data_IF_262380664336
#
_entry.id   IF_262380664336
#
_cell.length_a   1.000
_cell.length_b   1.000
_cell.length_c   1.000
_cell.angle_alpha   90.00
_cell.angle_beta   90.00
_cell.angle_gamma   90.00
#
_symmetry.space_group_name_H-M   'P 1'
#
loop_
_entity.id
_entity.type
_entity.pdbx_description
1 polymer ?
#
# COMPACT_ATOMS: atom_id res chain seq x y z
N UNK A 1 -3.31 2.02 -23.79
CA UNK A 1 -5.04 1.10 -22.79
C UNK A 1 -4.73 1.65 -21.79
N UNK A 2 -5.94 1.92 -20.74
CA UNK A 2 -6.25 1.90 -19.40
C UNK A 2 -5.52 0.79 -18.76
N UNK A 3 -5.16 1.24 -17.44
CA UNK A 3 -4.94 0.15 -16.64
C UNK A 3 -6.08 -0.86 -16.01
N UNK A 4 -5.99 -2.08 -16.17
CA UNK A 4 -7.08 -2.97 -15.53
C UNK A 4 -7.50 -2.05 -13.97
N UNK A 5 -8.44 -1.72 -13.41
CA UNK A 5 -9.33 -1.41 -12.19
C UNK A 5 -9.44 -2.67 -11.17
N UNK A 6 -8.43 -2.63 -9.85
CA UNK A 6 -8.89 -3.70 -8.93
C UNK A 6 -9.89 -3.32 -7.90
N UNK A 7 -10.77 -3.69 -7.49
CA UNK A 7 -11.40 -3.33 -6.11
C UNK A 7 -11.68 -4.61 -5.36
N UNK A 8 -11.08 -4.58 -4.06
CA UNK A 8 -10.62 -5.41 -3.53
C UNK A 8 -11.57 -5.38 -1.79
N UNK A 9 -12.14 -6.42 -1.13
CA UNK A 9 -13.33 -6.13 -0.44
C UNK A 9 -14.48 -7.18 -0.59
N UNK A 10 -15.44 -6.84 0.58
CA UNK A 10 -17.36 -7.47 0.24
C UNK A 10 -17.61 -6.93 0.13
N UNK A 11 -17.45 -5.39 0.42
CA UNK A 11 -18.73 -4.20 -0.03
C UNK A 11 -19.26 -4.43 -1.29
N UNK A 12 -20.25 -4.87 -1.58
CA UNK A 12 -21.41 -4.33 -2.58
C UNK A 12 -21.09 -2.98 -2.92
N UNK A 13 -20.59 -2.77 -4.72
CA UNK A 13 -20.48 -1.27 -4.92
C UNK A 13 -21.70 -0.97 -5.49
N UNK A 14 -22.50 0.17 -5.37
CA UNK A 14 -23.65 1.30 -6.02
C UNK A 14 -23.54 1.18 -7.34
N UNK A 15 -23.89 0.53 -8.67
CA UNK A 15 -24.14 0.64 -10.10
C UNK A 15 -23.54 1.89 -10.65
N UNK A 16 -23.79 2.76 -10.03
CA UNK A 16 -23.34 4.38 -9.93
C UNK A 16 -22.12 4.61 -9.50
N UNK A 17 -21.11 3.66 -9.52
CA UNK A 17 -19.95 4.10 -8.79
C UNK A 17 -18.96 4.38 -9.93
N UNK A 18 -17.67 5.24 -10.12
CA UNK A 18 -17.30 5.82 -10.48
C UNK A 18 -16.14 5.15 -11.58
N UNK A 19 -15.62 4.00 -9.85
CA UNK A 19 -14.89 2.78 -10.64
C UNK A 19 -15.28 2.06 -11.67
N UNK A 20 -17.20 1.48 -11.74
CA UNK A 20 -17.94 1.09 -12.45
C UNK A 20 -18.27 1.94 -13.86
N UNK A 21 -17.36 2.69 -14.53
CA UNK A 21 -17.77 3.81 -15.35
C UNK A 21 -17.68 3.35 -17.05
N UNK A 22 -17.42 2.63 -16.97
CA UNK A 22 -16.78 1.32 -18.55
C UNK A 22 -15.48 2.24 -19.23
N UNK A 23 -14.46 3.26 -18.60
CA UNK A 23 -13.72 4.00 -19.04
C UNK A 23 -12.49 2.73 -18.90
N UNK A 24 -12.33 1.56 -18.49
CA UNK A 24 -11.22 0.83 -18.02
C UNK A 24 -12.06 -0.60 -17.36
N UNK A 25 -11.44 -1.60 -17.65
CA UNK A 25 -11.78 -3.35 -17.05
C UNK A 25 -11.48 -2.95 -15.72
N UNK A 26 -13.15 -3.36 -15.07
CA UNK A 26 -12.83 -3.03 -13.46
C UNK A 26 -12.91 -4.75 -13.06
N UNK A 27 -12.14 -5.48 -12.17
CA UNK A 27 -11.89 -6.58 -11.44
C UNK A 27 -12.36 -6.82 -10.54
N UNK A 28 -13.53 -7.17 -10.29
CA UNK A 28 -14.01 -7.01 -8.33
C UNK A 28 -13.08 -8.40 -7.64
N UNK A 29 -12.52 -8.38 -6.33
CA UNK A 29 -12.40 -9.58 -5.62
C UNK A 29 -12.59 -9.31 -4.16
N UNK A 30 -13.64 -10.13 -3.92
CA UNK A 30 -14.26 -10.62 -2.68
C UNK A 30 -13.36 -11.01 -1.63
N UNK A 31 -12.17 -10.31 -1.08
CA UNK A 31 -11.14 -10.55 -0.27
C UNK A 31 -10.43 -9.79 0.29
N UNK A 32 -10.01 -9.69 2.08
CA UNK A 32 -9.13 -8.75 2.08
C UNK A 32 -7.74 -9.17 2.72
N UNK A 33 -7.60 -10.95 1.89
CA UNK A 33 -6.26 -11.29 2.14
C UNK A 33 -5.59 -10.83 0.83
N UNK A 34 -4.37 -9.94 1.09
CA UNK A 34 -3.75 -9.63 0.00
C UNK A 34 -2.75 -10.36 -0.21
N UNK A 35 -2.47 -11.90 -0.32
CA UNK A 35 -1.98 -12.59 -0.87
C UNK A 35 -2.58 -13.30 -2.20
N UNK A 36 -4.00 -13.75 -1.85
CA UNK A 36 -4.90 -13.99 -2.32
C UNK A 36 -4.86 -12.62 -3.50
N UNK A 37 -5.11 -11.41 -3.20
CA UNK A 37 -5.10 -10.37 -4.41
C UNK A 37 -4.16 -10.72 -5.40
N UNK A 38 -2.98 -10.92 -5.08
CA UNK A 38 -1.72 -10.96 -5.89
C UNK A 38 -1.86 -11.96 -6.81
N UNK A 39 -1.95 -13.09 -5.88
CA UNK A 39 -2.32 -14.30 -6.83
C UNK A 39 -3.15 -14.33 -8.17
N UNK A 40 -4.65 -13.74 -7.53
CA UNK A 40 -5.62 -13.89 -8.42
C UNK A 40 -4.74 -12.81 -9.75
N UNK A 41 -4.08 -11.81 -10.02
CA UNK A 41 -3.67 -10.97 -10.30
C UNK A 41 -2.82 -11.28 -11.30
N UNK A 42 -1.68 -12.49 -10.18
CA UNK A 42 -0.69 -12.81 -11.33
C UNK A 42 -1.09 -14.19 -12.12
N UNK A 43 -2.25 -14.53 -11.69
CA UNK A 43 -2.86 -15.66 -12.86
C UNK A 43 -3.27 -15.26 -13.71
N UNK A 44 -3.52 -13.58 -13.87
CA UNK A 44 -4.15 -12.83 -15.07
C UNK A 44 -2.93 -12.31 -16.09
N UNK A 45 -1.69 -12.64 -15.40
CA UNK A 45 -0.14 -11.81 -16.71
C UNK A 45 0.26 -10.85 -15.52
N UNK A 46 -0.79 -10.08 -14.66
CA UNK A 46 -0.34 -9.31 -13.89
C UNK A 46 1.33 -8.98 -12.98
N UNK A 47 2.19 -8.51 -13.44
CA UNK A 47 3.41 -8.43 -12.51
C UNK A 47 3.90 -6.85 -11.96
N UNK A 48 2.96 -5.90 -12.05
CA UNK A 48 3.19 -4.46 -11.29
C UNK A 48 1.57 -4.45 -11.20
N UNK A 49 1.70 -3.76 -10.02
CA UNK A 49 0.45 -3.16 -8.94
C UNK A 49 0.66 -2.06 -8.08
N UNK A 50 0.18 -1.21 -8.87
CA UNK A 50 -0.07 -0.01 -8.03
C UNK A 50 -1.91 0.03 -6.90
N UNK A 51 -0.84 0.06 -5.23
CA UNK A 51 -1.66 0.43 -4.41
C UNK A 51 -2.22 1.75 -4.32
N UNK A 52 -3.32 1.91 -4.71
CA UNK A 52 -3.96 3.11 -4.03
C UNK A 52 -5.02 2.88 -3.19
N UNK A 53 -5.05 2.43 -2.88
CA UNK A 53 -6.67 1.98 -1.75
C UNK A 53 -6.22 2.75 -0.18
N UNK A 54 -7.11 2.57 0.19
CA UNK A 54 -7.35 3.37 1.60
C UNK A 54 -6.49 2.99 2.98
N UNK A 55 -6.50 3.76 4.02
CA UNK A 55 -5.65 2.87 4.74
C UNK A 55 -5.79 1.57 5.26
N UNK A 56 -7.03 0.80 5.17
CA UNK A 56 -7.03 -0.41 6.04
C UNK A 56 -6.30 -1.46 4.70
N UNK A 57 -6.33 -0.83 3.70
CA UNK A 57 -6.07 -1.72 2.25
C UNK A 57 -4.23 -1.60 2.71
N UNK A 58 -4.06 -0.69 2.63
CA UNK A 58 -2.32 -0.52 2.83
C UNK A 58 -1.81 -1.25 4.06
N UNK A 59 -2.36 -0.74 4.92
CA UNK A 59 -2.28 -1.50 6.61
C UNK A 59 -1.96 -3.04 6.45
N UNK A 60 -2.95 -3.88 5.80
CA UNK A 60 -2.94 -5.24 5.26
C UNK A 60 -1.95 -5.51 4.26
N UNK A 61 -1.76 -5.24 3.28
CA UNK A 61 0.02 -5.12 2.26
C UNK A 61 1.14 -4.87 2.99
N UNK A 62 1.30 -3.78 3.83
CA UNK A 62 2.52 -3.63 4.89
C UNK A 62 2.65 -4.52 5.64
N UNK A 63 1.64 -5.01 6.45
CA UNK A 63 1.76 -5.99 7.65
C UNK A 63 2.06 -7.42 7.16
N UNK A 64 1.57 -7.28 5.85
CA UNK A 64 1.46 -9.46 5.26
C UNK A 64 3.48 -8.94 4.38
N UNK A 65 3.62 -7.73 4.63
CA UNK A 65 5.21 -7.70 3.74
C UNK A 65 5.63 -8.00 2.19
N UNK A 66 4.21 -6.99 1.52
CA UNK A 66 4.15 -7.37 0.22
C UNK A 66 3.69 -6.38 -0.75
N UNK A 67 4.52 -5.11 0.03
CA UNK A 67 5.13 -4.22 -0.96
C UNK A 67 6.36 -3.90 -0.99
N UNK A 68 6.59 -3.75 -2.31
CA UNK A 68 8.38 -3.71 -2.53
C UNK A 68 8.30 -2.18 -2.87
N UNK A 69 7.49 -1.20 -2.67
CA UNK A 69 8.08 0.49 -3.02
C UNK A 69 7.18 1.05 -2.40
N UNK A 70 7.41 2.23 -1.61
CA UNK A 70 6.08 3.61 -1.12
C UNK A 70 6.58 4.24 -2.09
N UNK A 71 6.03 5.14 -2.32
CA UNK A 71 5.59 6.47 -3.36
C UNK A 71 4.55 7.61 -2.18
N UNK A 72 5.33 8.56 -1.79
CA UNK A 72 4.70 9.53 -0.93
C UNK A 72 4.57 10.56 -1.34
N UNK A 73 3.48 11.41 -1.99
CA UNK A 73 3.30 12.95 -2.12
C UNK A 73 3.40 13.80 -0.82
N UNK A 74 4.06 14.59 -0.40
CA UNK A 74 3.44 15.05 0.77
C UNK A 74 3.81 16.92 0.45
N UNK A 75 2.44 17.66 0.63
CA UNK A 75 2.41 18.83 0.63
C UNK A 75 2.83 19.78 1.53
N UNK A 76 2.66 20.95 1.38
CA UNK A 76 3.66 21.54 2.54
C UNK A 76 2.44 22.34 3.32
N UNK A 77 1.24 21.88 3.73
CA UNK A 77 0.20 21.97 4.62
C UNK A 77 0.14 20.88 5.43
N UNK A 78 -0.31 22.08 7.11
CA UNK A 78 -0.82 21.69 8.37
C UNK A 78 -1.88 21.32 8.52
N UNK A 79 -2.48 19.84 8.71
CA UNK A 79 -3.90 19.76 8.38
C UNK A 79 -4.51 19.23 10.01
N UNK A 80 -3.69 19.32 10.85
CA UNK A 80 -4.22 18.89 11.95
C UNK A 80 -4.53 17.34 12.16
N UNK A 81 -5.59 17.15 12.85
CA UNK A 81 -5.77 15.23 12.91
C UNK A 81 -6.60 15.37 11.93
N UNK A 82 -6.35 13.61 11.36
CA UNK A 82 -7.35 13.34 10.10
C UNK A 82 -6.89 11.95 9.71
N UNK A 83 -7.56 11.58 8.64
CA UNK A 83 -7.09 10.19 8.36
C UNK A 83 -5.62 10.31 8.05
N UNK A 84 -5.46 9.18 8.41
CA UNK A 84 -3.97 8.63 8.34
C UNK A 84 -3.68 7.94 6.81
N UNK A 85 -2.14 7.45 6.36
CA UNK A 85 -2.11 7.18 5.22
C UNK A 85 -2.14 5.19 5.59
N UNK A 86 -2.16 5.10 6.74
CA UNK A 86 -2.50 3.17 6.89
C UNK A 86 -2.82 3.54 8.54
N UNK A 87 -3.60 2.10 8.56
CA UNK A 87 -4.40 1.85 9.65
C UNK A 87 -3.95 1.21 10.48
N UNK A 88 -3.61 0.57 12.12
CA UNK A 88 -2.87 0.26 12.64
C UNK A 88 -2.49 -0.99 12.08
N UNK A 89 -0.72 -0.49 12.51
CA UNK A 89 0.03 -2.06 11.73
C UNK A 89 0.74 -2.86 12.90
N UNK A 90 -0.04 -2.77 13.99
CA UNK A 90 0.37 -3.56 15.48
C UNK A 90 1.56 -2.98 15.99
N UNK A 91 2.04 -2.33 15.64
CA UNK A 91 3.02 -0.90 16.20
C UNK A 91 2.87 -0.92 17.37
N UNK A 92 3.86 -1.33 18.19
CA UNK A 92 3.87 -1.06 19.63
C UNK A 92 4.90 -0.57 20.37
N UNK A 93 6.07 -0.49 19.94
CA UNK A 93 7.34 0.09 20.06
C UNK A 93 8.24 0.82 19.01
N UNK A 94 8.80 1.81 18.74
CA UNK A 94 9.43 1.81 17.91
C UNK A 94 10.84 0.43 17.36
N UNK A 95 10.64 -0.14 17.86
CA UNK A 95 11.89 -1.30 17.54
C UNK A 95 10.78 -2.11 16.52
N UNK A 96 9.72 -2.13 16.70
CA UNK A 96 8.44 -2.70 15.58
C UNK A 96 8.10 -1.95 14.38
N UNK A 97 8.37 -0.71 14.47
CA UNK A 97 8.14 0.09 13.18
C UNK A 97 8.53 -0.39 12.08
N UNK A 98 7.72 -0.24 10.72
CA UNK A 98 7.96 -0.16 9.43
C UNK A 98 8.73 0.10 9.22
N UNK A 99 10.47 -0.06 8.85
CA UNK A 99 11.71 0.80 8.28
C UNK A 99 11.44 0.90 7.09
N UNK A 100 11.69 2.08 6.32
CA UNK A 100 11.99 2.39 4.82
C UNK A 100 13.00 2.61 4.74
N UNK A 101 14.24 2.26 3.44
CA UNK A 101 14.97 2.71 2.98
C UNK A 101 14.73 3.91 2.32
N UNK A 102 15.51 5.16 2.32
CA UNK A 102 14.92 6.09 1.21
C UNK A 102 15.41 5.89 -0.22
N UNK A 103 15.30 5.84 -0.95
CA UNK A 103 15.53 5.97 -2.39
C UNK A 103 15.63 7.06 -3.10
N UNK A 104 14.81 7.73 -3.22
CA UNK A 104 14.52 8.97 -3.64
C UNK A 104 13.60 10.40 -3.11
N UNK A 105 14.34 11.48 -3.04
CA UNK A 105 13.38 13.12 -2.83
C UNK A 105 13.52 13.67 -3.73
N UNK A 106 12.31 13.85 -4.53
CA UNK A 106 12.14 14.72 -5.72
C UNK A 106 11.38 16.27 -5.51
N UNK A 107 11.86 17.58 -5.18
CA UNK A 107 10.84 18.53 -5.44
C UNK A 107 10.10 18.59 -6.28
N UNK A 108 8.77 18.40 -6.27
CA UNK A 108 7.66 18.91 -7.48
C UNK A 108 7.06 20.01 -6.93
N UNK A 109 7.05 21.54 -7.10
CA UNK A 109 6.27 22.62 -6.59
C UNK A 109 4.95 22.09 -6.87
N UNK A 110 4.23 22.77 -5.43
CA UNK A 110 4.96 23.03 -4.40
C UNK A 110 4.76 21.26 -3.73
N UNK A 111 4.92 20.25 -3.72
CA UNK A 111 5.01 19.47 -3.50
C UNK A 111 5.96 18.34 -3.36
N UNK A 112 6.58 17.53 -2.24
CA UNK A 112 7.87 17.18 -2.26
C UNK A 112 7.23 15.60 -2.70
N UNK A 113 7.76 14.20 -3.41
CA UNK A 113 7.66 13.14 -3.96
C UNK A 113 8.83 12.44 -2.92
N UNK A 114 8.55 11.13 -2.39
CA UNK A 114 9.39 10.42 -1.27
C UNK A 114 8.85 9.59 -2.08
N UNK A 115 10.26 8.62 -2.41
CA UNK A 115 10.18 6.61 -2.89
C UNK A 115 10.98 6.30 -1.99
N UNK A 116 10.69 5.29 -1.40
CA UNK A 116 11.20 4.60 -0.69
C UNK A 116 11.07 3.05 -0.66
N UNK A 117 11.82 2.03 -0.15
CA UNK A 117 11.28 0.47 -0.01
C UNK A 117 11.52 0.23 1.64
N UNK A 118 10.73 -1.08 1.93
CA UNK A 118 10.92 -1.47 3.07
C UNK A 118 11.79 -1.93 3.52
N UNK A 119 12.47 -1.64 4.57
CA UNK A 119 13.48 -2.14 4.63
C UNK A 119 14.03 -3.63 5.41
N UNK A 120 15.08 -4.22 4.67
CA UNK A 120 15.18 -5.75 4.97
C UNK A 120 15.41 -5.64 6.87
N UNK A 121 15.22 -6.33 7.79
CA UNK A 121 14.84 -6.40 8.93
C UNK A 121 16.92 -6.92 9.02
N UNK A 122 17.26 -5.91 9.57
CA UNK A 122 18.84 -6.31 10.09
C UNK A 122 18.65 -7.89 10.70
N UNK A 123 20.11 -9.01 9.99
CA UNK A 123 19.72 -9.94 11.00
C UNK A 123 19.60 -9.83 12.76
N UNK A 124 18.69 -10.99 13.61
CA UNK A 124 18.97 -10.30 15.09
C UNK A 124 20.10 -11.19 15.46
N UNK A 125 20.90 -9.82 15.66
CA UNK A 125 22.00 -10.61 16.33
C UNK A 125 21.54 -12.22 17.50
N UNK A 126 22.77 -13.42 17.47
CA UNK A 126 22.30 -14.09 18.63
C UNK A 126 22.40 -13.84 19.37
N UNK A 127 21.25 -14.31 20.86
CA UNK A 127 21.22 -14.17 22.50
C UNK A 127 22.31 -14.60 22.51
N UNK A 128 23.24 -13.89 23.56
CA UNK A 128 24.36 -14.22 24.07
C UNK A 128 23.62 -15.25 25.02
N UNK A 129 23.88 -16.52 25.25
CA UNK A 129 23.69 -17.10 26.31
C UNK A 129 24.56 -17.18 27.68
N UNK A 130 23.15 -16.88 28.52
CA UNK A 130 23.76 -16.64 30.13
C UNK A 130 23.91 -17.98 30.78
#
# INVERSE_FOLDING_TARGET
SQPLRVVVGHRTLPATARVLDGAAETLLLATHDPGAVLAALHARGIHRVLLEGGPTLTAAFLAAGLVDEVVAYVAPALLGSGPTVSSDLGVRTIADAVRLDLVDVTVLPPDVRITARPATAPPVPPRARS
#
